data_IF_418009017807
#
_entry.id   IF_418009017807
#
_cell.length_a   1.000
_cell.length_b   1.000
_cell.length_c   1.000
_cell.angle_alpha   90.00
_cell.angle_beta   90.00
_cell.angle_gamma   90.00
#
_symmetry.space_group_name_H-M   'P 1'
#
loop_
_entity.id
_entity.type
_entity.pdbx_description
1 polymer ?
#
# COMPACT_ATOMS: atom_id res chain seq x y z
N UNK A 1 -35.58 -8.64 -38.42
CA UNK A 1 -35.99 -8.94 -37.41
C UNK A 1 -34.81 -9.23 -36.03
N UNK A 2 -34.49 -8.36 -35.25
CA UNK A 2 -33.01 -7.96 -34.40
C UNK A 2 -33.92 -7.62 -33.41
N UNK A 3 -33.81 -8.10 -32.22
CA UNK A 3 -34.12 -8.21 -31.00
C UNK A 3 -33.54 -7.13 -30.22
N UNK A 4 -33.55 -6.13 -29.89
CA UNK A 4 -33.10 -5.56 -28.63
C UNK A 4 -33.33 -5.87 -27.47
N UNK A 5 -32.64 -5.90 -26.54
CA UNK A 5 -32.67 -6.56 -24.96
C UNK A 5 -32.28 -5.44 -24.70
N UNK A 6 -33.16 -4.32 -23.49
CA UNK A 6 -33.49 -3.30 -22.92
C UNK A 6 -32.75 -3.94 -21.17
N UNK A 7 -31.75 -3.81 -20.95
CA UNK A 7 -31.39 -4.51 -19.45
C UNK A 7 -31.88 -3.16 -18.62
N UNK A 8 -33.09 -3.34 -17.87
CA UNK A 8 -33.22 -2.81 -16.96
C UNK A 8 -32.30 -2.47 -15.51
N UNK A 9 -31.35 -1.59 -15.34
CA UNK A 9 -30.51 -1.05 -14.13
C UNK A 9 -31.89 -0.70 -13.16
N UNK A 10 -32.61 -1.95 -11.99
CA UNK A 10 -32.96 -1.47 -10.43
C UNK A 10 -31.90 -0.72 -9.85
N UNK A 11 -31.72 0.40 -9.51
CA UNK A 11 -31.13 1.56 -8.19
C UNK A 11 -31.85 0.42 -7.17
N UNK A 12 -30.90 -0.47 -6.76
CA UNK A 12 -31.55 -0.93 -5.18
C UNK A 12 -31.05 -0.03 -4.08
N UNK A 13 -32.08 0.66 -3.57
CA UNK A 13 -31.59 1.23 -2.16
C UNK A 13 -31.22 0.63 -1.41
N UNK A 14 -29.51 0.63 -0.89
CA UNK A 14 -28.74 0.00 0.03
C UNK A 14 -29.16 1.09 1.81
N UNK A 15 -30.34 0.64 2.11
CA UNK A 15 -30.49 1.31 3.15
C UNK A 15 -29.22 0.70 4.51
N UNK A 16 -28.63 1.94 4.43
CA UNK A 16 -27.48 2.01 5.64
C UNK A 16 -28.14 1.56 6.89
N UNK A 17 -28.15 0.84 7.22
CA UNK A 17 -28.03 0.74 8.57
C UNK A 17 -27.31 1.52 9.62
N UNK A 18 -27.35 2.52 10.11
CA UNK A 18 -27.00 3.05 11.18
C UNK A 18 -27.24 2.39 12.45
N UNK A 19 -26.28 0.81 12.74
CA UNK A 19 -26.99 0.14 13.99
C UNK A 19 -25.92 0.91 14.61
N UNK A 20 -26.11 0.93 15.65
CA UNK A 20 -25.19 2.28 16.75
C UNK A 20 -23.87 0.88 16.99
N UNK A 21 -22.82 1.29 16.83
CA UNK A 21 -21.75 0.62 16.89
C UNK A 21 -21.42 0.27 18.29
N UNK A 22 -21.57 -1.41 18.35
CA UNK A 22 -21.11 -1.80 19.65
C UNK A 22 -19.88 -1.18 20.19
N UNK A 23 -20.38 -0.64 21.22
CA UNK A 23 -19.14 -0.12 21.92
C UNK A 23 -18.34 -1.39 22.25
N UNK A 24 -16.76 -1.59 22.00
CA UNK A 24 -16.10 -2.38 21.87
C UNK A 24 -14.93 -2.17 22.84
N UNK A 25 -14.85 -3.30 24.03
CA UNK A 25 -13.69 -3.47 24.65
C UNK A 25 -12.70 -4.03 24.51
N UNK A 26 -11.32 -3.80 25.32
CA UNK A 26 -10.32 -4.86 24.82
C UNK A 26 -10.42 -6.19 25.60
N UNK A 27 -10.87 -6.73 26.48
CA UNK A 27 -11.50 -7.58 26.22
C UNK A 27 -12.44 -8.35 25.53
N UNK A 28 -12.94 -8.07 24.88
CA UNK A 28 -14.19 -8.23 23.51
C UNK A 28 -12.94 -8.55 22.65
N UNK A 29 -12.02 -8.08 22.39
CA UNK A 29 -11.03 -8.27 21.49
C UNK A 29 -10.42 -9.57 22.04
N UNK A 30 -9.61 -9.31 23.10
CA UNK A 30 -9.09 -10.64 23.49
C UNK A 30 -9.75 -12.10 23.64
N UNK A 31 -11.56 -11.88 23.84
CA UNK A 31 -12.33 -12.91 23.87
C UNK A 31 -12.67 -13.36 22.55
N UNK A 32 -12.65 -12.43 21.78
CA UNK A 32 -12.77 -12.84 20.09
C UNK A 32 -11.55 -13.47 19.44
N UNK A 33 -10.63 -13.67 19.58
CA UNK A 33 -9.12 -13.95 19.03
C UNK A 33 -8.85 -15.00 20.28
N UNK A 34 -9.98 -15.45 20.67
CA UNK A 34 -9.57 -16.63 21.62
C UNK A 34 -8.21 -16.63 22.89
N UNK A 35 -8.03 -15.74 23.05
CA UNK A 35 -6.67 -15.04 24.08
C UNK A 35 -7.27 -15.49 24.97
N UNK A 36 -6.84 -16.17 26.15
CA UNK A 36 -7.38 -16.02 27.74
C UNK A 36 -6.93 -14.49 28.28
N UNK A 37 -8.05 -14.25 28.87
CA UNK A 37 -7.71 -12.98 29.83
C UNK A 37 -6.91 -13.55 30.85
N UNK A 38 -5.64 -13.25 31.02
CA UNK A 38 -5.09 -14.17 32.34
C UNK A 38 -4.83 -12.89 33.48
N UNK A 39 -5.14 -13.08 34.59
CA UNK A 39 -5.26 -12.55 36.09
C UNK A 39 -4.20 -11.10 35.93
N UNK A 40 -3.02 -11.08 35.28
CA UNK A 40 -2.12 -10.27 35.35
C UNK A 40 -2.60 -8.83 34.50
N UNK A 41 -2.37 -7.80 35.30
CA UNK A 41 -3.38 -6.15 34.66
C UNK A 41 -2.51 -5.96 33.56
N UNK A 42 -3.60 -6.41 32.19
CA UNK A 42 -3.75 -6.10 31.35
C UNK A 42 -4.52 -4.69 31.66
N UNK A 43 -3.62 -3.40 31.23
CA UNK A 43 -3.92 -2.13 30.95
C UNK A 43 -5.50 -1.69 30.22
N UNK A 44 -6.36 -1.24 30.93
CA UNK A 44 -7.34 -0.95 30.12
C UNK A 44 -8.45 -2.24 29.23
N UNK A 45 -8.06 -2.96 30.19
CA UNK A 45 -8.91 -4.51 29.54
C UNK A 45 -10.35 -4.36 29.55
N UNK A 46 -10.96 -3.45 30.40
CA UNK A 46 -12.53 -2.84 30.59
C UNK A 46 -12.75 -1.88 29.84
N UNK A 47 -11.36 -1.00 29.43
CA UNK A 47 -12.09 0.10 28.42
C UNK A 47 -12.46 0.06 27.33
N UNK A 48 -13.23 0.59 27.03
CA UNK A 48 -13.63 1.19 25.31
C UNK A 48 -12.57 1.23 24.76
N UNK A 49 -12.23 0.63 23.68
CA UNK A 49 -11.18 0.89 22.49
C UNK A 49 -11.51 1.51 20.72
N UNK A 50 -10.83 1.55 20.16
CA UNK A 50 -11.06 1.81 18.92
C UNK A 50 -9.92 2.07 18.24
N UNK A 51 -9.80 2.06 16.18
CA UNK A 51 -9.18 2.17 15.81
C UNK A 51 -8.08 1.16 15.71
N UNK A 52 -7.86 -0.09 16.10
CA UNK A 52 -7.39 -1.25 16.37
C UNK A 52 -7.47 -1.92 14.73
N UNK A 53 -6.17 -3.22 15.13
CA UNK A 53 -5.65 -4.33 14.73
C UNK A 53 -5.20 -5.17 15.30
N UNK A 54 -5.67 -6.16 14.98
CA UNK A 54 -4.69 -7.51 15.80
C UNK A 54 -3.85 -8.28 14.65
N UNK A 55 -2.87 -8.89 15.49
CA UNK A 55 -1.72 -9.72 14.78
C UNK A 55 -1.95 -10.86 15.89
N UNK A 56 -2.60 -12.16 15.54
CA UNK A 56 -3.11 -13.07 16.08
C UNK A 56 -2.48 -14.90 15.54
N UNK A 57 -1.30 -15.11 15.81
CA UNK A 57 -0.65 -16.46 15.03
C UNK A 57 -0.56 -17.38 16.39
N UNK A 58 0.49 -18.34 16.10
CA UNK A 58 0.84 -19.68 16.67
C UNK A 58 1.65 -19.66 17.50
N UNK A 59 2.43 -17.99 17.37
CA UNK A 59 3.68 -17.66 18.61
C UNK A 59 2.96 -16.52 19.31
N UNK A 60 2.11 -15.88 19.06
CA UNK A 60 1.90 -14.78 19.86
C UNK A 60 0.67 -13.68 19.41
N UNK A 61 0.14 -13.19 19.99
CA UNK A 61 -0.89 -12.14 19.85
C UNK A 61 -0.77 -10.36 19.81
N UNK A 62 -0.88 -9.23 19.05
CA UNK A 62 -0.32 -8.22 19.24
C UNK A 62 -1.56 -7.43 19.10
N UNK A 63 -1.93 -6.55 19.79
CA UNK A 63 -3.57 -5.16 19.24
C UNK A 63 -2.43 -4.15 19.17
N UNK A 64 -2.69 -3.26 18.39
CA UNK A 64 -2.69 -1.90 18.74
C UNK A 64 -3.76 -1.28 18.26
N UNK A 65 -3.93 -0.50 19.36
CA UNK A 65 -5.53 0.37 19.91
C UNK A 65 -5.23 1.52 20.28
N UNK A 66 -6.61 2.65 20.52
CA UNK A 66 -6.70 4.06 21.06
C UNK A 66 -7.65 3.46 22.36
N UNK A 67 -7.63 4.04 23.62
CA UNK A 67 -8.72 4.38 23.88
C UNK A 67 -9.83 5.42 23.14
N UNK A 68 -11.58 4.83 23.80
CA UNK A 68 -12.31 5.73 23.16
C UNK A 68 -12.13 6.80 23.86
N UNK A 69 -12.11 8.18 23.65
CA UNK A 69 -12.58 9.15 24.19
C UNK A 69 -14.06 9.74 24.34
N UNK A 70 -14.77 9.45 25.12
CA UNK A 70 -16.34 9.44 25.27
C UNK A 70 -16.77 11.07 24.96
N UNK A 71 -15.88 11.93 24.76
CA UNK A 71 -15.73 13.26 24.40
C UNK A 71 -16.16 13.53 23.10
N UNK A 72 -14.84 13.15 22.27
CA UNK A 72 -14.57 13.10 21.54
C UNK A 72 -14.32 11.78 20.84
N UNK A 73 -15.05 11.63 19.90
CA UNK A 73 -15.28 10.24 19.58
C UNK A 73 -14.89 10.11 18.17
N UNK A 74 -14.60 10.97 17.52
CA UNK A 74 -14.06 11.04 16.32
C UNK A 74 -12.59 11.64 16.29
N UNK A 75 -12.60 11.45 17.54
CA UNK A 75 -10.84 12.01 17.07
C UNK A 75 -9.92 10.83 17.75
N UNK A 76 -8.39 10.52 17.17
CA UNK A 76 -7.34 9.81 17.94
C UNK A 76 -6.73 10.55 18.98
N UNK A 77 -6.73 9.79 20.32
CA UNK A 77 -6.26 10.57 21.74
C UNK A 77 -4.92 9.87 21.93
N UNK A 78 -3.85 10.47 21.58
CA UNK A 78 -2.88 9.49 22.09
C UNK A 78 -2.86 9.37 23.36
N UNK A 79 -1.75 8.26 24.24
CA UNK A 79 -1.27 7.40 22.92
C UNK A 79 -1.68 6.59 22.70
N UNK A 80 -0.94 5.73 21.42
CA UNK A 80 -0.88 4.26 20.58
C UNK A 80 -0.68 3.81 21.47
N UNK A 81 -1.65 2.83 21.54
CA UNK A 81 -1.24 1.72 22.81
C UNK A 81 -1.10 0.64 21.90
N UNK A 82 0.02 -0.40 22.11
CA UNK A 82 0.16 -2.04 21.85
C UNK A 82 0.31 -2.85 22.89
N UNK A 83 -0.45 -4.00 22.54
CA UNK A 83 -0.46 -5.18 23.83
C UNK A 83 -0.14 -6.37 23.04
N UNK A 84 0.95 -6.92 23.46
CA UNK A 84 1.77 -8.38 23.07
C UNK A 84 1.35 -9.22 24.05
N UNK A 85 0.94 -10.38 23.57
CA UNK A 85 0.85 -12.10 24.36
C UNK A 85 1.85 -12.85 23.48
N UNK A 86 3.09 -13.30 24.19
CA UNK A 86 3.80 -14.00 23.92
C UNK A 86 3.14 -15.88 24.37
N UNK A 87 2.75 -16.31 23.40
CA UNK A 87 1.97 -17.74 23.87
C UNK A 87 3.04 -19.09 24.30
N UNK A 88 4.31 -18.44 23.96
CA UNK A 88 5.37 -19.65 24.37
C UNK A 88 5.78 -19.12 25.77
N UNK A 89 5.83 -18.09 26.23
CA UNK A 89 6.15 -17.64 27.21
C UNK A 89 5.11 -17.44 28.81
N UNK A 90 4.03 -17.53 27.89
CA UNK A 90 2.63 -16.63 28.64
C UNK A 90 2.89 -15.22 28.98
N UNK A 91 3.68 -14.28 28.80
CA UNK A 91 3.88 -13.35 28.95
C UNK A 91 3.06 -12.62 28.38
N UNK A 92 2.48 -11.13 28.73
CA UNK A 92 2.31 -10.01 28.65
C UNK A 92 3.27 -8.70 28.82
N UNK A 93 3.28 -7.99 27.29
CA UNK A 93 4.06 -6.70 27.27
C UNK A 93 2.89 -5.38 26.67
N UNK A 94 3.67 -4.26 27.22
CA UNK A 94 2.61 -3.20 26.40
C UNK A 94 3.81 -2.20 26.76
N UNK A 95 3.57 -0.98 25.71
CA UNK A 95 3.86 0.43 25.42
C UNK A 95 2.92 0.93 24.96
N UNK A 96 3.15 2.35 25.30
CA UNK A 96 1.98 3.29 25.26
C UNK A 96 3.55 4.77 24.06
N UNK A 97 2.97 5.01 22.74
CA UNK A 97 3.68 5.43 22.03
C UNK A 97 2.66 6.92 21.94
N UNK A 98 3.90 8.12 21.75
CA UNK A 98 3.34 9.41 21.26
C UNK A 98 4.76 10.21 20.63
N UNK A 99 4.29 11.04 19.64
CA UNK A 99 5.06 11.54 19.43
C UNK A 99 6.24 11.35 18.18
N UNK A 100 5.81 9.61 17.87
CA UNK A 100 6.46 8.80 16.96
C UNK A 100 6.28 9.94 15.45
N UNK A 101 7.42 10.66 14.70
CA UNK A 101 7.38 11.07 13.19
C UNK A 101 7.68 9.82 12.15
N UNK A 102 6.93 10.75 11.07
CA UNK A 102 7.83 9.89 9.76
C UNK A 102 7.86 10.82 8.80
N UNK A 103 8.50 10.96 7.50
CA UNK A 103 8.42 11.90 6.42
C UNK A 103 7.12 11.19 5.66
N UNK A 104 6.64 12.47 5.56
CA UNK A 104 5.09 12.91 5.40
C UNK A 104 5.13 12.32 3.37
N UNK A 105 6.17 13.11 2.94
CA UNK A 105 6.50 12.48 1.85
C UNK A 105 8.23 11.64 1.27
N UNK A 106 8.32 11.13 0.87
CA UNK A 106 9.93 10.35 0.74
C UNK A 106 10.20 11.26 0.10
N UNK A 107 11.74 11.22 0.18
CA UNK A 107 13.08 12.75 -0.28
C UNK A 107 12.33 14.24 0.38
N UNK A 108 11.59 14.30 0.87
CA UNK A 108 11.37 15.86 1.82
C UNK A 108 11.54 15.56 3.23
N UNK A 109 11.89 17.09 3.15
CA UNK A 109 12.14 17.18 4.86
C UNK A 109 10.94 17.52 5.59
N UNK A 110 10.00 16.85 5.16
CA UNK A 110 8.37 17.49 5.82
C UNK A 110 8.21 16.61 6.28
N UNK A 111 8.10 16.61 8.23
CA UNK A 111 8.07 15.09 9.05
C UNK A 111 5.96 15.58 9.29
N UNK A 112 5.78 14.23 9.75
CA UNK A 112 4.36 14.36 10.51
C UNK A 112 3.87 13.63 11.29
N UNK A 113 3.05 13.51 12.36
CA UNK A 113 2.84 12.23 13.48
C UNK A 113 2.36 11.02 12.52
N UNK A 114 3.26 9.95 13.19
CA UNK A 114 2.61 8.94 12.95
C UNK A 114 2.12 8.10 13.85
N UNK A 115 0.83 8.32 13.83
CA UNK A 115 -0.01 7.83 15.24
C UNK A 115 -1.44 8.16 14.44
N UNK A 116 -1.66 7.07 13.09
CA UNK A 116 -2.83 6.96 12.58
C UNK A 116 -4.06 6.42 13.01
N UNK A 117 -4.90 6.50 12.94
CA UNK A 117 -5.82 4.54 12.84
C UNK A 117 -4.97 3.14 12.40
N UNK A 118 -5.35 1.98 13.50
CA UNK A 118 -4.10 1.27 13.08
C UNK A 118 -4.83 0.31 12.28
N UNK A 119 -4.42 -0.33 10.88
CA UNK A 119 -5.34 -0.80 9.84
C UNK A 119 -4.93 -2.03 9.57
N UNK A 120 -3.77 -2.26 9.94
CA UNK A 120 -3.19 -3.97 10.28
C UNK A 120 -1.99 -4.22 10.98
N UNK A 121 -1.55 -5.18 11.26
CA UNK A 121 -0.36 -5.55 12.03
C UNK A 121 -0.09 -6.65 11.26
N UNK A 122 1.35 -7.20 10.84
CA UNK A 122 1.93 -8.02 10.20
C UNK A 122 3.42 -8.25 10.90
N UNK A 123 3.82 -9.60 10.71
CA UNK A 123 5.23 -9.90 11.30
C UNK A 123 5.91 -10.51 9.93
N UNK A 124 7.32 -9.76 9.95
CA UNK A 124 8.08 -10.33 9.21
C UNK A 124 9.38 -10.18 9.44
N UNK A 125 10.20 -11.35 9.54
CA UNK A 125 11.71 -11.39 9.95
C UNK A 125 11.85 -10.82 11.18
N UNK A 126 10.88 -11.30 12.37
CA UNK A 126 10.92 -10.85 13.57
C UNK A 126 10.47 -9.59 14.39
N UNK A 127 10.18 -8.82 13.09
CA UNK A 127 10.08 -7.22 13.49
C UNK A 127 8.22 -6.95 13.10
N UNK A 128 7.79 -5.99 13.84
CA UNK A 128 6.30 -6.18 13.62
C UNK A 128 6.38 -4.60 12.82
N UNK A 129 5.11 -5.00 11.77
CA UNK A 129 5.06 -3.99 10.66
C UNK A 129 3.05 -2.96 10.96
N UNK A 130 3.20 -2.19 11.83
CA UNK A 130 1.98 -1.56 12.05
C UNK A 130 1.68 -0.76 10.74
N UNK A 131 0.28 -0.61 10.38
CA UNK A 131 0.07 -0.01 8.98
C UNK A 131 -1.39 0.69 9.73
N UNK A 132 -0.77 2.22 9.92
CA UNK A 132 -1.35 3.53 9.97
C UNK A 132 -2.36 4.25 9.30
N UNK A 133 -3.49 4.26 8.99
CA UNK A 133 -4.06 5.65 8.36
C UNK A 133 -4.28 6.55 9.27
N UNK A 134 -3.67 7.73 8.11
CA UNK A 134 -3.59 9.35 8.82
C UNK A 134 -5.00 10.01 8.00
N UNK A 135 -5.17 9.68 6.82
CA UNK A 135 -5.75 10.53 6.10
C UNK A 135 -6.11 9.36 4.44
N UNK A 136 -6.75 9.81 3.98
CA UNK A 136 -7.68 9.17 2.83
C UNK A 136 -5.91 8.84 1.39
N UNK A 137 -5.44 9.73 1.71
CA UNK A 137 -4.12 9.93 0.75
C UNK A 137 -3.02 9.74 1.27
N UNK A 138 -2.55 9.12 2.89
CA UNK A 138 -1.67 9.20 3.65
C UNK A 138 -1.83 8.34 4.43
N UNK A 139 -0.66 7.63 4.62
CA UNK A 139 -0.54 6.64 5.83
C UNK A 139 0.37 6.46 6.18
N UNK A 140 0.81 5.48 7.35
CA UNK A 140 2.42 5.32 7.74
C UNK A 140 2.62 3.98 8.43
N UNK A 141 3.83 3.52 8.25
CA UNK A 141 4.23 2.08 8.80
C UNK A 141 4.96 2.36 10.18
N UNK A 142 4.40 1.84 11.26
CA UNK A 142 5.47 2.18 11.98
C UNK A 142 6.35 0.32 12.11
N UNK A 143 7.60 0.41 12.50
CA UNK A 143 8.29 -1.10 12.03
C UNK A 143 8.74 -1.27 13.86
N UNK A 144 8.81 -1.97 14.30
CA UNK A 144 8.57 -2.42 15.76
C UNK A 144 9.65 -4.08 15.67
N UNK A 145 10.97 -3.42 16.97
CA UNK A 145 11.19 -4.55 17.33
C UNK A 145 10.58 -5.55 18.08
N UNK A 146 10.87 -6.60 18.64
CA UNK A 146 10.07 -7.80 19.35
C UNK A 146 9.91 -7.09 20.60
N UNK A 147 10.08 -6.41 21.29
CA UNK A 147 10.38 -5.70 22.71
C UNK A 147 9.17 -4.32 22.24
N UNK A 148 8.85 -4.24 21.18
CA UNK A 148 7.79 -3.25 20.78
C UNK A 148 8.45 -1.82 21.21
N UNK A 149 9.68 -1.66 20.91
CA UNK A 149 10.43 -0.33 20.65
C UNK A 149 10.31 -0.45 19.09
N UNK A 150 10.22 1.19 18.81
CA UNK A 150 10.17 1.61 17.51
C UNK A 150 11.37 1.50 16.98
N UNK A 151 11.38 0.83 15.91
CA UNK A 151 13.06 0.88 15.29
C UNK A 151 13.21 1.96 14.14
N UNK A 152 12.09 2.04 13.30
CA UNK A 152 11.92 3.00 12.44
C UNK A 152 10.05 3.42 11.76
N UNK A 153 10.17 4.48 10.57
CA UNK A 153 8.87 4.63 10.26
C UNK A 153 8.99 4.81 8.54
N UNK A 154 8.12 4.13 7.99
CA UNK A 154 7.73 3.99 6.41
C UNK A 154 6.71 5.56 6.09
N UNK A 155 6.67 6.28 5.21
CA UNK A 155 5.26 7.18 4.50
C UNK A 155 4.78 6.72 3.72
N UNK A 156 3.99 5.76 4.11
CA UNK A 156 2.91 4.62 2.88
C UNK A 156 2.72 3.32 3.70
N UNK A 157 2.38 2.52 2.95
CA UNK A 157 1.67 1.09 3.04
C UNK A 157 2.75 0.12 2.46
N UNK A 158 2.54 -1.00 3.78
CA UNK A 158 3.71 -2.19 3.16
C UNK A 158 2.48 -3.23 1.76
N UNK A 159 3.22 -3.40 1.02
CA UNK A 159 2.58 -3.87 -0.42
C UNK A 159 3.19 -5.71 -0.30
N UNK A 160 4.87 -5.84 -0.13
CA UNK A 160 5.23 -6.97 -0.19
C UNK A 160 6.47 -7.15 0.91
N UNK A 161 6.81 -8.37 1.08
CA UNK A 161 8.21 -8.83 2.23
C UNK A 161 8.84 -9.63 1.39
N UNK A 162 9.88 -9.38 1.46
CA UNK A 162 10.88 -10.16 1.14
C UNK A 162 11.30 -11.38 2.43
N UNK A 163 11.68 -12.84 2.46
CA UNK A 163 12.21 -13.61 3.72
C UNK A 163 13.42 -12.76 4.49
N UNK A 164 14.30 -11.95 3.81
CA UNK A 164 15.39 -11.54 4.69
C UNK A 164 14.55 -9.83 5.27
N UNK A 165 13.32 -9.64 5.14
CA UNK A 165 12.64 -8.68 6.08
C UNK A 165 12.59 -7.25 5.23
N UNK A 166 13.50 -7.46 4.24
CA UNK A 166 13.17 -5.82 2.98
C UNK A 166 11.95 -6.11 2.76
N UNK A 167 11.14 -4.85 3.12
CA UNK A 167 9.85 -4.70 2.31
C UNK A 167 10.05 -3.66 1.28
N UNK A 168 8.48 -3.95 0.16
CA UNK A 168 8.46 -3.40 -0.68
C UNK A 168 6.88 -2.53 -0.04
N UNK A 169 6.97 -1.35 -0.26
CA UNK A 169 5.77 -0.26 0.02
C UNK A 169 5.70 1.05 -0.84
N UNK A 170 4.41 1.42 -1.34
CA UNK A 170 4.36 2.30 -1.90
C UNK A 170 4.20 3.34 -0.60
N UNK A 171 4.90 4.95 -1.25
CA UNK A 171 5.09 6.08 -0.45
C UNK A 171 3.66 6.71 -0.21
N UNK A 172 3.34 7.57 0.41
CA UNK A 172 2.28 8.66 0.26
C UNK A 172 2.15 9.59 -0.73
N UNK A 173 1.17 9.94 -1.46
CA UNK A 173 0.87 10.55 -2.46
C UNK A 173 -0.13 12.13 -2.19
N UNK A 174 0.03 13.20 -3.03
CA UNK A 174 -0.26 14.07 -2.99
C UNK A 174 -1.79 14.17 -3.62
N UNK A 175 -3.22 13.66 -2.69
CA UNK A 175 -4.02 13.42 -3.62
C UNK A 175 -5.14 14.44 -4.25
N UNK A 176 -4.56 15.56 -4.42
CA UNK A 176 -5.38 16.84 -4.34
C UNK A 176 -5.77 17.16 -6.14
N UNK A 177 -4.98 16.28 -7.35
CA UNK A 177 -5.23 15.44 -7.91
C UNK A 177 -5.13 14.50 -8.50
N UNK A 178 -5.83 13.49 -9.89
CA UNK A 178 -5.59 12.33 -10.25
C UNK A 178 -4.25 12.47 -11.27
N UNK A 179 -2.90 13.09 -10.79
CA UNK A 179 -2.01 13.65 -11.34
C UNK A 179 -0.71 13.38 -10.62
N UNK A 180 -0.51 12.07 -10.14
CA UNK A 180 0.85 12.05 -9.67
C UNK A 180 1.04 10.20 -10.10
N UNK A 181 2.27 9.92 -10.72
CA UNK A 181 2.73 8.67 -10.23
C UNK A 181 2.77 7.77 -8.89
N UNK A 182 1.85 6.75 -9.04
CA UNK A 182 2.41 5.99 -7.52
C UNK A 182 4.26 5.73 -7.66
N UNK A 183 4.49 5.74 -5.99
CA UNK A 183 6.06 5.65 -6.00
C UNK A 183 6.02 4.67 -5.38
N UNK A 184 6.66 3.29 -5.72
CA UNK A 184 6.80 2.29 -5.16
C UNK A 184 8.52 2.28 -4.34
N UNK A 185 8.14 1.95 -3.36
CA UNK A 185 10.25 1.49 -2.91
C UNK A 185 10.47 0.49 -1.94
N UNK A 186 12.12 0.12 -1.85
CA UNK A 186 11.77 -0.63 -1.32
C UNK A 186 12.71 -0.32 -0.27
N UNK A 187 12.52 -0.94 0.74
CA UNK A 187 13.45 -0.69 2.38
C UNK A 187 13.91 -1.51 2.71
N UNK A 188 15.75 -1.47 3.31
CA UNK A 188 16.32 -2.11 4.15
C UNK A 188 16.28 -2.33 5.73
N UNK A 189 15.82 -2.88 6.12
CA UNK A 189 15.70 -2.64 8.19
C UNK A 189 17.05 -2.82 8.66
N UNK A 190 18.04 -3.49 8.09
CA UNK A 190 19.47 -4.01 8.40
C UNK A 190 20.45 -2.41 8.38
N UNK A 191 19.96 -1.57 7.40
CA UNK A 191 20.64 0.01 6.97
C UNK A 191 19.96 1.11 7.06
N UNK A 192 18.39 0.87 7.60
CA UNK A 192 17.47 1.84 7.51
C UNK A 192 17.40 2.72 6.07
N UNK A 193 17.82 1.93 4.80
CA UNK A 193 17.63 2.69 4.05
C UNK A 193 16.53 2.48 2.76
N UNK A 194 15.93 3.29 2.27
CA UNK A 194 14.77 3.33 1.54
C UNK A 194 15.25 3.92 0.09
N UNK A 195 15.22 2.98 -0.88
CA UNK A 195 15.28 3.20 -2.36
C UNK A 195 14.04 3.11 -3.29
N UNK A 196 13.71 3.93 -4.14
CA UNK A 196 13.15 4.22 -5.33
C UNK A 196 13.09 3.28 -6.23
N UNK A 197 11.91 2.46 -6.44
CA UNK A 197 11.83 1.17 -7.80
C UNK A 197 10.98 1.76 -8.69
N UNK A 198 10.05 2.31 -8.65
CA UNK A 198 9.65 2.73 -9.13
C UNK A 198 8.60 4.41 -8.77
N UNK A 199 8.55 5.35 -10.19
CA UNK A 199 8.90 4.90 -11.41
C UNK A 199 10.55 5.39 -11.86
N UNK A 200 10.77 5.14 -12.70
CA UNK A 200 12.06 4.42 -13.51
C UNK A 200 12.44 5.97 -13.94
N UNK A 201 13.36 6.94 -13.87
CA UNK A 201 13.52 7.61 -15.00
C UNK A 201 13.66 7.65 -16.65
N UNK A 202 14.35 6.68 -16.79
CA UNK A 202 14.81 5.92 -18.17
C UNK A 202 14.24 4.69 -18.41
N UNK A 203 12.68 5.53 -18.39
CA UNK A 203 11.14 4.52 -18.82
C UNK A 203 10.94 4.44 -20.01
N UNK A 204 10.95 3.37 -21.38
CA UNK A 204 10.40 3.64 -22.08
C UNK A 204 9.02 3.98 -22.55
N UNK A 205 7.98 2.89 -21.85
CA UNK A 205 6.55 2.87 -22.14
C UNK A 205 6.45 4.08 -21.46
N UNK A 206 6.91 4.43 -20.04
CA UNK A 206 6.41 5.72 -19.40
C UNK A 206 6.33 6.73 -20.85
N UNK A 207 7.91 7.38 -21.52
CA UNK A 207 8.08 8.32 -22.23
C UNK A 207 7.19 7.86 -23.97
N UNK A 208 6.62 7.05 -23.76
CA UNK A 208 5.99 6.59 -25.23
C UNK A 208 4.45 7.30 -24.86
N UNK A 209 4.07 6.76 -23.27
CA UNK A 209 2.86 7.87 -22.51
C UNK A 209 2.59 9.06 -22.38
N UNK A 210 3.88 9.47 -22.12
CA UNK A 210 4.09 10.71 -21.65
C UNK A 210 4.13 11.72 -23.54
N UNK A 211 4.80 10.90 -24.36
CA UNK A 211 4.57 11.48 -25.94
C UNK A 211 3.43 11.75 -26.89
N UNK A 212 2.29 10.76 -25.84
CA UNK A 212 0.84 10.55 -26.30
C UNK A 212 0.03 11.48 -25.54
N UNK A 213 0.58 11.98 -24.45
CA UNK A 213 -0.42 12.90 -23.58
C UNK A 213 -0.02 13.83 -23.95
N UNK A 214 1.39 14.67 -24.24
CA UNK A 214 1.75 15.98 -25.13
C UNK A 214 1.25 16.21 -26.24
N UNK A 215 0.47 15.25 -26.74
CA UNK A 215 -0.19 15.91 -28.25
C UNK A 215 -2.21 16.28 -27.58
N UNK A 216 -2.19 16.28 -26.69
CA UNK A 216 -3.54 16.21 -26.56
C UNK A 216 -3.74 17.30 -25.06
N UNK A 217 -2.19 17.48 -24.38
CA UNK A 217 -2.06 18.45 -23.56
C UNK A 217 -2.18 19.81 -23.73
N UNK A 218 -3.33 20.59 -22.78
CA UNK A 218 -3.34 21.86 -22.89
C UNK A 218 -2.91 22.56 -21.66
N UNK A 219 -2.03 23.54 -21.91
CA UNK A 219 -1.53 24.31 -20.51
C UNK A 219 -2.65 25.31 -20.08
N UNK A 220 -4.05 25.45 -20.57
CA UNK A 220 -4.40 26.51 -20.56
C UNK A 220 -5.85 26.11 -19.07
N UNK A 221 -5.61 23.92 -19.49
CA UNK A 221 -6.93 23.66 -18.94
C UNK A 221 -5.89 23.17 -17.19
N UNK A 222 -4.82 23.15 -17.52
CA UNK A 222 -4.12 22.75 -16.22
C UNK A 222 -4.47 23.29 -14.99
N UNK A 223 -4.52 24.66 -14.94
CA UNK A 223 -5.00 25.62 -13.92
C UNK A 223 -6.52 24.94 -13.58
N UNK A 224 -7.59 25.33 -14.69
CA UNK A 224 -8.79 25.80 -14.70
C UNK A 224 -9.70 24.10 -14.26
N UNK A 225 -9.21 23.60 -14.67
CA UNK A 225 -9.68 21.62 -14.76
C UNK A 225 -9.37 21.39 -13.37
N UNK A 226 -8.01 21.57 -12.67
CA UNK A 226 -7.19 21.22 -11.67
C UNK A 226 -6.95 19.52 -12.12
N UNK A 227 -6.21 20.02 -13.15
CA UNK A 227 -5.06 18.88 -13.83
C UNK A 227 -3.84 19.25 -13.83
N UNK A 228 -2.84 18.06 -14.05
CA UNK A 228 -1.41 18.17 -14.01
C UNK A 228 -1.00 18.85 -15.30
N UNK A 229 -0.19 19.86 -15.04
CA UNK A 229 0.75 21.26 -15.48
C UNK A 229 1.71 20.33 -16.21
N UNK A 230 2.18 18.84 -15.58
CA UNK A 230 3.36 18.10 -16.32
C UNK A 230 3.46 16.71 -16.88
N UNK A 231 2.83 16.46 -17.90
CA UNK A 231 2.46 15.08 -18.70
C UNK A 231 3.34 13.92 -18.33
N UNK A 232 4.51 14.38 -17.25
CA UNK A 232 4.95 13.33 -16.56
C UNK A 232 4.36 12.79 -15.10
N UNK A 233 4.05 13.60 -14.81
CA UNK A 233 2.47 13.74 -13.69
C UNK A 233 1.71 12.67 -13.84
N UNK A 234 1.67 11.86 -14.79
CA UNK A 234 0.39 11.26 -15.35
C UNK A 234 0.18 10.01 -13.81
N UNK A 235 -1.20 10.01 -13.99
CA UNK A 235 -1.39 8.92 -13.07
C UNK A 235 -0.85 7.40 -13.77
N UNK A 236 -0.20 6.66 -12.30
CA UNK A 236 0.03 5.51 -12.51
C UNK A 236 -0.37 4.73 -11.24
N UNK A 237 -0.58 3.96 -11.38
CA UNK A 237 -1.47 2.92 -10.28
C UNK A 237 -0.57 1.60 -10.07
N UNK A 238 -0.10 1.43 -9.06
CA UNK A 238 0.37 -0.04 -8.78
C UNK A 238 -0.82 -1.01 -8.71
N UNK A 239 -0.82 -2.21 -9.49
CA UNK A 239 -1.88 -3.13 -9.31
C UNK A 239 -1.20 -4.23 -8.30
N UNK A 240 -2.36 -4.29 -7.05
CA UNK A 240 -1.81 -5.71 -6.29
C UNK A 240 -2.47 -6.64 -6.75
N UNK A 241 -1.31 -8.26 -6.99
CA UNK A 241 -1.10 -8.10 -5.69
C UNK A 241 0.82 -7.78 -6.65
N UNK A 242 1.58 -7.43 -5.89
CA UNK A 242 3.25 -7.43 -5.77
C UNK A 242 3.84 -8.83 -5.44
N UNK A 243 4.57 -9.28 -6.57
CA UNK A 243 5.34 -10.27 -6.42
C UNK A 243 6.83 -10.46 -6.04
N UNK A 244 7.06 -10.42 -5.20
CA UNK A 244 8.62 -11.69 -4.85
C UNK A 244 9.35 -12.74 -4.91
N UNK A 245 10.36 -12.53 -4.94
CA UNK A 245 11.48 -14.00 -5.29
C UNK A 245 12.41 -13.88 -4.43
N UNK A 246 12.56 -14.50 -3.25
CA UNK A 246 14.40 -14.77 -2.28
C UNK A 246 14.90 -14.90 -3.17
N UNK A 247 14.93 -16.57 -3.75
CA UNK A 247 15.47 -17.65 -4.46
C UNK A 247 16.52 -16.67 -5.66
N UNK A 248 15.92 -15.49 -6.30
CA UNK A 248 16.17 -15.10 -7.27
C UNK A 248 16.52 -13.30 -6.81
N UNK A 249 16.38 -13.18 -5.72
CA UNK A 249 16.25 -11.92 -5.45
C UNK A 249 15.90 -10.56 -6.12
N UNK A 250 14.24 -10.92 -6.71
CA UNK A 250 13.65 -10.48 -7.66
C UNK A 250 12.36 -10.13 -7.42
N UNK A 251 11.25 -9.20 -8.04
CA UNK A 251 9.88 -8.55 -7.45
C UNK A 251 9.43 -8.53 -9.07
N UNK A 252 7.97 -8.76 -9.17
CA UNK A 252 7.47 -8.33 -10.01
C UNK A 252 6.27 -7.69 -9.74
N UNK A 253 5.18 -6.55 -10.64
CA UNK A 253 4.39 -6.38 -10.69
C UNK A 253 3.98 -5.13 -11.69
N UNK A 254 2.05 -5.20 -11.51
CA UNK A 254 1.17 -4.51 -12.59
C UNK A 254 1.40 -3.16 -12.06
N UNK A 255 1.13 -2.21 -13.34
CA UNK A 255 0.81 -0.86 -13.25
C UNK A 255 0.29 -0.65 -14.51
N UNK A 256 -1.24 0.32 -14.01
CA UNK A 256 -2.23 0.80 -14.86
C UNK A 256 -1.41 2.08 -15.54
N UNK A 257 -1.32 2.51 -16.26
CA UNK A 257 -1.49 4.08 -16.90
C UNK A 257 -2.58 5.30 -17.41
N UNK A 258 -2.82 6.13 -16.82
CA UNK A 258 -4.10 6.73 -17.03
C UNK A 258 -4.02 8.13 -17.59
N UNK A 259 -4.53 8.22 -18.61
CA UNK A 259 -4.76 10.08 -18.83
C UNK A 259 -5.48 11.33 -17.85
N UNK A 260 -6.72 9.87 -17.04
CA UNK A 260 -7.12 10.48 -16.02
C UNK A 260 -6.33 11.86 -15.78
N UNK A 261 -6.46 13.26 -15.52
CA UNK A 261 -5.93 14.42 -15.40
C UNK A 261 -5.75 15.20 -16.11
N UNK A 262 -6.06 14.51 -17.65
CA UNK A 262 -5.04 15.22 -18.96
C UNK A 262 -6.77 15.18 -20.16
N UNK A 263 -7.01 14.04 -19.47
CA UNK A 263 -8.35 13.63 -20.83
C UNK A 263 -9.49 14.08 -19.87
N UNK A 264 -10.34 14.22 -19.96
CA UNK A 264 -11.80 13.72 -19.67
C UNK A 264 -12.57 12.48 -20.06
N UNK A 265 -13.12 11.33 -19.55
CA UNK A 265 -13.40 9.94 -20.11
C UNK A 265 -13.91 9.70 -21.37
N UNK A 266 -14.71 10.69 -21.94
CA UNK A 266 -15.49 10.95 -23.25
C UNK A 266 -14.33 11.64 -23.96
N UNK A 267 -13.50 12.12 -24.30
CA UNK A 267 -12.23 12.87 -24.80
C UNK A 267 -11.29 11.57 -24.54
N UNK A 268 -11.30 10.72 -23.62
CA UNK A 268 -10.41 9.71 -24.07
C UNK A 268 -10.89 8.26 -25.07
N UNK A 269 -12.39 7.97 -24.67
CA UNK A 269 -13.30 7.45 -25.59
C UNK A 269 -13.57 7.62 -27.32
N UNK A 270 -13.85 9.01 -27.53
CA UNK A 270 -13.98 9.40 -28.75
C UNK A 270 -12.69 9.39 -29.57
N UNK A 271 -11.52 9.53 -28.73
CA UNK A 271 -9.97 9.21 -29.22
C UNK A 271 -10.08 7.88 -29.69
N UNK A 272 -10.40 6.81 -29.43
CA UNK A 272 -10.53 5.63 -29.95
C UNK A 272 -9.35 4.95 -29.25
N UNK A 273 -8.69 5.03 -28.12
CA UNK A 273 -7.76 4.55 -27.20
C UNK A 273 -7.73 5.10 -25.55
N UNK A 274 -6.76 4.56 -24.76
CA UNK A 274 -6.32 5.50 -23.59
C UNK A 274 -7.13 4.57 -22.23
N UNK A 275 -8.24 4.39 -22.20
CA UNK A 275 -8.87 3.61 -20.53
C UNK A 275 -7.81 2.46 -20.36
N UNK A 276 -6.68 3.13 -19.65
CA UNK A 276 -6.05 2.40 -18.61
C UNK A 276 -5.10 1.41 -19.50
N UNK A 277 -3.45 1.81 -19.78
CA UNK A 277 -2.55 0.86 -20.81
C UNK A 277 -1.85 0.10 -19.50
N UNK A 278 -2.33 -1.27 -19.55
CA UNK A 278 -1.81 -1.86 -18.47
C UNK A 278 0.06 -2.61 -18.90
N UNK A 279 0.73 -2.76 -17.91
CA UNK A 279 2.35 -2.70 -18.04
C UNK A 279 2.93 -3.98 -17.19
N UNK A 280 3.78 -4.79 -16.78
CA UNK A 280 4.54 -5.03 -16.22
C UNK A 280 5.60 -5.00 -16.12
N UNK A 281 6.51 -4.03 -14.62
CA UNK A 281 7.68 -4.73 -14.10
C UNK A 281 8.34 -5.43 -13.86
N UNK A 282 9.57 -5.88 -14.39
CA UNK A 282 9.97 -7.24 -13.24
C UNK A 282 11.59 -6.01 -13.23
N UNK A 283 11.93 -6.76 -11.95
CA UNK A 283 13.13 -6.21 -11.22
C UNK A 283 14.45 -7.10 -10.52
N UNK A 284 15.20 -7.76 -10.82
CA UNK A 284 16.19 -7.62 -10.25
C UNK A 284 16.96 -7.06 -9.53
N UNK A 285 17.09 -7.14 -8.16
CA UNK A 285 17.50 -6.16 -6.92
C UNK A 285 19.32 -6.13 -7.05
N UNK A 286 20.35 -7.41 -7.29
CA UNK A 286 21.42 -7.11 -7.65
C UNK A 286 22.13 -8.44 -8.68
N UNK A 287 22.39 -8.01 -9.61
CA UNK A 287 22.75 -6.38 -9.82
C UNK A 287 21.43 -6.01 -10.02
N UNK A 288 21.23 -4.31 -9.85
CA UNK A 288 19.62 -3.67 -9.99
C UNK A 288 19.72 -3.89 -11.70
N UNK A 289 18.67 -3.96 -11.73
CA UNK A 289 18.42 -3.61 -13.01
C UNK A 289 16.50 -3.91 -13.17
N UNK A 290 15.52 -3.65 -14.55
CA UNK A 290 14.61 -3.61 -14.31
C UNK A 290 14.28 -3.93 -15.96
N UNK A 291 13.01 -4.28 -16.42
CA UNK A 291 12.13 -4.29 -17.35
C UNK A 291 10.84 -4.37 -17.35
N UNK A 292 10.47 -3.86 -18.68
CA UNK A 292 8.85 -3.23 -18.66
C UNK A 292 8.98 -3.98 -19.86
N UNK A 293 6.69 -4.54 -20.00
CA UNK A 293 6.42 -5.11 -20.50
C UNK A 293 5.09 -4.98 -20.76
N UNK A 294 4.32 -4.61 -22.19
CA UNK A 294 2.77 -4.25 -21.91
C UNK A 294 2.83 -6.12 -21.78
N UNK A 295 0.98 -5.97 -20.52
CA UNK A 295 0.46 -7.36 -20.48
C UNK A 295 0.20 -8.26 -21.78
N UNK A 296 0.10 -8.12 -22.45
CA UNK A 296 -0.54 -8.51 -23.85
C UNK A 296 1.20 -9.21 -24.70
N UNK A 297 1.99 -8.92 -24.20
CA UNK A 297 3.86 -9.14 -24.64
C UNK A 297 4.09 -10.60 -23.78
N UNK A 298 3.67 -10.48 -22.65
CA UNK A 298 3.88 -11.77 -21.65
C UNK A 298 4.36 -13.15 -22.36
N UNK A 299 2.71 -13.32 -22.81
CA UNK A 299 2.45 -14.74 -22.89
C UNK A 299 3.23 -15.02 -23.65
N UNK A 300 2.97 -14.72 -25.42
CA UNK A 300 4.00 -15.03 -26.47
C UNK A 300 5.39 -14.84 -26.32
N UNK A 301 5.57 -13.79 -25.20
CA UNK A 301 7.63 -13.89 -25.05
C UNK A 301 7.65 -14.54 -24.06
N UNK A 302 7.28 -15.20 -23.32
CA UNK A 302 7.70 -15.69 -21.73
C UNK A 302 6.87 -17.03 -21.85
N UNK A 303 5.56 -17.22 -22.47
CA UNK A 303 4.99 -18.54 -22.22
C UNK A 303 3.91 -18.44 -20.47
N UNK A 304 3.80 -17.57 -20.56
CA UNK A 304 2.95 -16.98 -19.15
C UNK A 304 2.65 -15.36 -18.84
N UNK A 305 1.66 -15.28 -18.60
CA UNK A 305 1.24 -13.99 -17.52
C UNK A 305 1.55 -13.65 -16.13
N UNK A 306 1.88 -15.20 -15.35
CA UNK A 306 1.94 -14.94 -14.06
C UNK A 306 3.49 -14.16 -13.54
N UNK A 307 2.43 -13.52 -12.67
CA UNK A 307 4.42 -12.02 -11.98
C UNK A 307 4.90 -13.25 -11.31
N UNK A 308 4.68 -14.25 -10.83
CA UNK A 308 5.34 -15.55 -10.05
C UNK A 308 6.05 -16.27 -11.02
N UNK A 309 5.43 -16.44 -12.08
CA UNK A 309 5.96 -17.82 -12.85
C UNK A 309 7.32 -17.03 -14.17
N UNK A 310 7.38 -15.18 -14.02
CA UNK A 310 8.29 -14.55 -14.31
C UNK A 310 9.50 -14.10 -13.54
N UNK A 311 9.10 -14.78 -11.82
CA UNK A 311 10.64 -14.70 -11.16
C UNK A 311 11.29 -15.94 -11.66
N UNK A 312 10.60 -17.02 -11.83
CA UNK A 312 11.57 -18.40 -11.89
C UNK A 312 12.89 -17.87 -12.52
N UNK A 313 13.71 -18.92 -12.06
CA UNK A 313 14.87 -18.50 -12.57
C UNK A 313 15.31 -18.35 -13.74
N UNK A 314 14.70 -19.37 -14.35
CA UNK A 314 14.61 -19.68 -16.34
C UNK A 314 14.04 -18.42 -16.75
N UNK A 315 12.69 -18.12 -16.65
CA UNK A 315 11.94 -17.14 -16.88
C UNK A 315 12.34 -16.08 -16.68
N UNK A 316 13.24 -16.14 -15.42
CA UNK A 316 13.82 -14.29 -15.61
C UNK A 316 15.28 -14.23 -16.27
N UNK A 317 15.90 -15.30 -16.86
CA UNK A 317 17.22 -14.93 -17.15
C UNK A 317 16.87 -14.38 -19.09
N UNK A 318 15.33 -14.92 -19.27
CA UNK A 318 14.72 -14.51 -20.58
C UNK A 318 14.84 -13.48 -20.85
N UNK A 319 13.99 -12.88 -19.42
CA UNK A 319 13.30 -11.15 -19.27
C UNK A 319 14.19 -10.61 -19.56
N UNK A 320 15.53 -10.99 -18.91
CA UNK A 320 16.65 -9.77 -19.16
C UNK A 320 17.52 -10.04 -20.08
N UNK A 321 17.60 -11.21 -20.96
CA UNK A 321 17.98 -11.65 -22.33
C UNK A 321 17.21 -10.69 -23.29
N UNK A 322 15.87 -10.07 -23.12
CA UNK A 322 15.08 -9.62 -23.96
C UNK A 322 15.30 -8.49 -24.27
N UNK A 323 15.90 -7.87 -25.51
CA UNK A 323 16.19 -6.39 -25.80
C UNK A 323 15.07 -5.40 -25.45
N UNK A 324 15.31 -4.48 -24.92
CA UNK A 324 14.46 -3.39 -24.73
C UNK A 324 13.67 -2.81 -26.10
N UNK A 325 12.15 -2.28 -26.00
CA UNK A 325 11.65 -2.19 -27.37
C UNK A 325 12.14 -1.09 -27.55
#
# INVERSE_FOLDING_TARGET
MRVYLVACFCFGLFLTHSGAQQELTLADVLLGENIPPLPITIPDLHSEITSYATLNDDKEFVVGYYLLDPAERNALKTPLLITRFDKQTNEWSHVALSGVKVKALEGHDIESDCLGSVSAIERHNGNYYLNLHLTPSASCTLILNRDLTVSHTLGGWTDAFFESGRVIYTGNMVHFAPTHPEKLYIYDPVVHDSRLLYPQREDPLRNMFIARIRKVFDQDRCGKDNWACDPKEFESIVTPPIKVSDATNSLAFRVEFSPRGFLSSAEAEDGGQWEDDEYVYVYELNPFRWREFSVYDLKPKFGTDSLEKLLAPETLSRVFATPRP
#
